data_IF_502036038458
#
_entry.id   IF_502036038458
#
_cell.length_a   1.000
_cell.length_b   1.000
_cell.length_c   1.000
_cell.angle_alpha   90.00
_cell.angle_beta   90.00
_cell.angle_gamma   90.00
#
_symmetry.space_group_name_H-M   'P 1'
#
loop_
_entity.id
_entity.type
_entity.pdbx_description
1 polymer ?
#
# COMPACT_ATOMS: atom_id res chain seq x y z
N UNK A 1 4.55 -24.23 -25.89
CA UNK A 1 4.88 -22.83 -25.36
C UNK A 1 5.63 -21.77 -26.26
N UNK A 2 4.99 -20.76 -26.30
CA UNK A 2 5.84 -19.75 -27.57
C UNK A 2 5.66 -18.28 -26.63
N UNK A 3 7.03 -17.11 -26.86
CA UNK A 3 6.61 -16.16 -26.66
C UNK A 3 4.92 -15.95 -27.18
N UNK A 4 5.07 -14.82 -26.45
CA UNK A 4 3.22 -14.27 -26.82
C UNK A 4 2.11 -15.20 -26.32
N UNK A 5 2.40 -16.42 -26.12
CA UNK A 5 1.22 -16.95 -25.48
C UNK A 5 0.65 -16.51 -23.85
N UNK A 6 -0.73 -16.78 -24.37
CA UNK A 6 -1.44 -15.64 -23.04
C UNK A 6 -2.39 -17.16 -22.39
N UNK A 7 -2.61 -17.17 -21.17
CA UNK A 7 -3.33 -17.82 -20.53
C UNK A 7 -3.94 -17.18 -19.48
N UNK A 8 -5.93 -17.87 -19.40
CA UNK A 8 -6.52 -16.61 -18.37
C UNK A 8 -7.28 -18.45 -17.46
N UNK A 9 -6.88 -18.50 -16.27
CA UNK A 9 -7.24 -19.64 -15.45
C UNK A 9 -8.25 -19.00 -14.19
N UNK A 10 -9.43 -19.08 -14.05
CA UNK A 10 -10.73 -18.92 -13.28
C UNK A 10 -10.43 -20.17 -11.62
N UNK A 11 -10.32 -19.59 -10.66
CA UNK A 11 -10.61 -20.30 -9.48
C UNK A 11 -12.10 -19.86 -8.61
N UNK A 12 -13.04 -20.49 -8.00
CA UNK A 12 -13.54 -20.19 -7.70
C UNK A 12 -13.03 -20.51 -5.94
N UNK A 13 -13.76 -19.47 -5.43
CA UNK A 13 -13.70 -19.58 -3.44
C UNK A 13 -13.07 -21.02 -3.37
N UNK A 14 -11.90 -20.98 -2.17
CA UNK A 14 -11.30 -22.18 -2.06
C UNK A 14 -11.30 -23.44 -3.03
N UNK A 15 -10.56 -22.97 -4.09
CA UNK A 15 -10.39 -23.73 -5.42
C UNK A 15 -9.03 -23.97 -5.49
N UNK A 16 -8.29 -22.77 -5.29
CA UNK A 16 -6.73 -22.89 -5.71
C UNK A 16 -6.01 -23.03 -4.09
N UNK A 17 -6.71 -22.14 -3.16
CA UNK A 17 -6.34 -22.32 -1.69
C UNK A 17 -7.42 -23.04 -0.89
N UNK A 18 -7.01 -23.89 -0.12
CA UNK A 18 -8.58 -24.52 0.71
C UNK A 18 -8.21 -23.63 1.81
N UNK A 19 -9.84 -23.50 1.85
CA UNK A 19 -10.73 -22.42 3.04
C UNK A 19 -11.23 -23.68 3.71
N UNK A 20 -10.62 -24.20 5.27
CA UNK A 20 -11.55 -24.49 6.27
C UNK A 20 -12.05 -24.01 7.43
N UNK A 21 -13.50 -24.17 7.82
CA UNK A 21 -14.25 -23.61 8.94
C UNK A 21 -13.17 -24.30 10.00
N UNK A 22 -12.43 -25.20 10.45
CA UNK A 22 -11.53 -25.53 11.20
C UNK A 22 -10.04 -24.43 11.77
N UNK A 23 -9.87 -23.90 10.84
CA UNK A 23 -9.23 -22.57 10.66
C UNK A 23 -9.64 -21.43 11.04
N UNK A 24 -10.98 -21.56 11.60
CA UNK A 24 -11.39 -20.46 12.28
C UNK A 24 -11.87 -20.82 14.05
N UNK A 25 -10.51 -19.94 14.72
CA UNK A 25 -10.79 -20.89 16.27
C UNK A 25 -10.83 -19.35 16.49
N UNK A 26 -11.99 -19.65 17.83
CA UNK A 26 -12.21 -18.98 19.02
C UNK A 26 -11.39 -19.06 20.23
N UNK A 27 -10.90 -17.93 20.31
CA UNK A 27 -10.04 -17.89 21.47
C UNK A 27 -10.44 -16.88 22.80
N UNK A 28 -9.33 -17.18 23.97
CA UNK A 28 -9.92 -16.04 24.95
C UNK A 28 -9.34 -14.69 24.72
N UNK A 29 -9.70 -13.24 24.81
CA UNK A 29 -8.85 -12.18 24.74
C UNK A 29 -7.24 -12.10 25.50
N UNK A 30 -7.61 -13.11 26.21
CA UNK A 30 -6.23 -12.78 27.16
C UNK A 30 -4.86 -13.84 26.45
N UNK A 31 -5.53 -14.57 25.23
CA UNK A 31 -4.34 -14.96 24.48
C UNK A 31 -3.48 -14.42 23.39
N UNK A 32 -4.06 -13.34 22.71
CA UNK A 32 -3.73 -12.13 22.22
C UNK A 32 -2.78 -11.15 23.25
N UNK A 33 -1.09 -11.06 22.47
CA UNK A 33 -0.57 -11.02 23.37
C UNK A 33 0.80 -10.70 21.97
N UNK A 34 0.59 -9.05 21.70
CA UNK A 34 1.37 -8.16 20.77
C UNK A 34 2.68 -8.07 21.49
N UNK A 35 3.90 -7.91 20.97
CA UNK A 35 5.08 -7.17 21.51
C UNK A 35 4.63 -5.97 22.28
N UNK A 36 5.59 -5.80 22.83
CA UNK A 36 5.14 -4.21 23.39
C UNK A 36 5.40 -2.98 22.76
N UNK A 37 6.08 -3.10 21.50
CA UNK A 37 6.46 -2.06 20.46
C UNK A 37 5.24 -1.74 19.49
N UNK A 38 4.50 -2.63 19.29
CA UNK A 38 2.98 -2.60 19.11
C UNK A 38 1.88 -1.31 19.49
N UNK A 39 1.59 -0.40 18.33
CA UNK A 39 0.50 0.55 19.15
C UNK A 39 -0.37 0.16 20.04
N UNK A 40 -1.52 -0.76 19.42
CA UNK A 40 -2.63 -1.61 20.07
C UNK A 40 -1.81 -2.78 20.42
N UNK A 41 -2.24 -2.88 22.19
CA UNK A 41 -2.21 -3.96 23.16
C UNK A 41 -3.75 -4.99 23.07
N UNK A 42 -4.74 -4.48 21.91
CA UNK A 42 -6.09 -5.17 21.92
C UNK A 42 -6.23 -5.74 20.64
N UNK A 43 -6.85 -6.43 20.56
CA UNK A 43 -7.40 -7.07 19.48
C UNK A 43 -8.54 -6.08 18.58
N UNK A 44 -7.86 -6.29 17.20
CA UNK A 44 -9.11 -5.07 16.28
C UNK A 44 -9.79 -5.90 15.75
N UNK A 45 -11.03 -5.65 15.21
CA UNK A 45 -12.15 -6.40 14.52
C UNK A 45 -11.37 -6.02 12.59
N UNK A 46 -11.09 -7.17 12.09
CA UNK A 46 -10.80 -6.84 10.95
C UNK A 46 -9.51 -6.70 10.10
N UNK A 47 -8.55 -6.43 11.50
CA UNK A 47 -7.43 -6.15 11.56
C UNK A 47 -6.19 -7.66 11.54
N UNK A 48 -5.40 -7.94 10.58
CA UNK A 48 -4.29 -8.92 10.48
C UNK A 48 -3.42 -8.92 11.45
N UNK A 49 -3.03 -9.87 12.58
CA UNK A 49 -1.73 -10.13 13.32
C UNK A 49 -0.66 -10.83 12.89
N UNK A 50 0.39 -11.14 13.44
CA UNK A 50 1.27 -12.55 13.23
C UNK A 50 0.49 -13.50 13.81
N UNK A 51 0.19 -14.65 13.52
CA UNK A 51 -0.02 -15.96 14.80
C UNK A 51 0.89 -16.51 15.55
N UNK A 52 1.33 -15.96 16.13
CA UNK A 52 2.39 -16.23 16.92
C UNK A 52 1.59 -15.05 18.33
N UNK A 53 1.48 -13.64 17.85
CA UNK A 53 0.74 -13.18 18.94
C UNK A 53 -0.55 -13.79 19.65
N UNK A 54 -0.74 -14.75 19.26
CA UNK A 54 -1.91 -15.86 19.77
C UNK A 54 -1.24 -16.83 20.91
N UNK A 55 -1.33 -16.96 21.89
CA UNK A 55 -0.83 -17.91 22.73
C UNK A 55 -1.61 -19.13 23.04
N UNK A 56 -1.37 -20.33 23.51
CA UNK A 56 -2.09 -21.57 23.92
C UNK A 56 -2.29 -21.96 22.59
N UNK A 57 -2.21 -21.77 21.40
CA UNK A 57 -2.90 -22.84 20.30
C UNK A 57 -1.51 -23.98 19.99
N UNK A 58 -1.91 -25.35 19.80
CA UNK A 58 -0.68 -26.31 19.75
C UNK A 58 -0.04 -25.88 18.19
N UNK A 59 1.27 -25.88 18.60
CA UNK A 59 2.32 -25.98 17.39
C UNK A 59 2.57 -24.63 17.12
N UNK A 60 1.83 -23.40 17.84
CA UNK A 60 2.42 -22.18 17.32
C UNK A 60 2.89 -21.54 17.90
N UNK A 61 4.34 -21.38 17.73
CA UNK A 61 5.60 -20.26 17.77
C UNK A 61 5.21 -19.19 17.70
N UNK A 62 5.89 -18.44 19.00
CA UNK A 62 5.90 -16.93 19.10
C UNK A 62 6.80 -16.05 17.37
N UNK A 63 7.62 -16.70 17.29
CA UNK A 63 7.83 -16.51 15.52
C UNK A 63 7.21 -16.63 14.88
N UNK A 64 6.04 -17.36 14.49
CA UNK A 64 5.13 -17.30 13.23
C UNK A 64 4.28 -16.09 12.95
N UNK A 65 4.85 -16.09 11.57
CA UNK A 65 4.31 -14.38 10.82
C UNK A 65 3.13 -14.46 10.04
N UNK A 66 2.42 -16.19 10.12
CA UNK A 66 1.20 -16.47 9.34
C UNK A 66 0.46 -15.11 9.13
N UNK A 67 -0.60 -14.75 8.58
CA UNK A 67 -1.34 -13.38 8.55
C UNK A 67 -2.73 -14.05 9.66
N UNK A 68 -3.02 -13.73 10.42
CA UNK A 68 -4.35 -14.57 11.18
C UNK A 68 -5.03 -12.98 11.26
N UNK A 69 -6.64 -13.44 11.14
CA UNK A 69 -7.36 -11.63 10.85
C UNK A 69 -8.31 -12.13 12.28
N UNK A 70 -8.65 -11.21 12.75
CA UNK A 70 -9.73 -11.10 13.82
C UNK A 70 -11.04 -10.62 13.46
N UNK A 71 -12.00 -11.63 13.31
CA UNK A 71 -13.04 -11.89 12.46
C UNK A 71 -14.30 -11.58 13.32
N UNK A 72 -14.36 -11.70 14.99
CA UNK A 72 -15.53 -11.45 15.78
C UNK A 72 -14.72 -10.95 16.92
N UNK A 73 -14.92 -10.10 17.77
CA UNK A 73 -14.96 -9.94 19.05
C UNK A 73 -16.24 -9.64 19.97
N UNK A 74 -16.41 -10.45 20.74
CA UNK A 74 -17.02 -10.79 21.92
C UNK A 74 -16.56 -10.10 23.13
N UNK A 75 -17.68 -8.69 23.83
CA UNK A 75 -17.09 -8.49 24.74
C UNK A 75 -17.29 -8.77 26.08
N UNK A 76 -18.85 -9.14 26.26
CA UNK A 76 -19.27 -9.90 27.49
C UNK A 76 -18.47 -11.06 27.52
N UNK A 77 -18.24 -12.09 26.30
CA UNK A 77 -17.40 -13.34 26.87
C UNK A 77 -16.28 -13.38 27.36
N UNK A 78 -15.05 -12.22 26.72
CA UNK A 78 -13.87 -11.67 27.01
C UNK A 78 -13.04 -13.05 25.81
N UNK A 79 -14.27 -13.42 24.69
CA UNK A 79 -13.64 -13.74 23.60
C UNK A 79 -13.21 -13.12 22.37
N UNK A 80 -12.36 -13.95 21.03
CA UNK A 80 -12.57 -13.25 19.79
C UNK A 80 -12.42 -14.69 19.22
N UNK A 81 -12.80 -14.39 17.62
CA UNK A 81 -12.79 -15.35 16.51
C UNK A 81 -11.49 -14.49 15.72
N UNK A 82 -10.91 -15.47 15.26
CA UNK A 82 -9.66 -15.62 14.28
C UNK A 82 -9.61 -16.51 13.43
N UNK A 83 -9.32 -16.20 11.78
CA UNK A 83 -9.71 -16.88 10.74
C UNK A 83 -7.83 -16.80 10.69
N UNK A 84 -7.24 -18.25 10.32
CA UNK A 84 -6.04 -18.37 9.96
C UNK A 84 -5.82 -19.23 8.52
N UNK A 85 -7.02 -19.20 7.61
CA UNK A 85 -6.89 -19.69 6.01
C UNK A 85 -6.05 -18.31 5.85
N UNK A 86 -5.50 -18.96 4.73
CA UNK A 86 -4.96 -17.73 3.52
C UNK A 86 -5.73 -16.67 3.04
N UNK A 87 -5.31 -15.26 3.32
CA UNK A 87 -6.19 -14.31 3.17
C UNK A 87 -7.14 -14.16 1.55
N UNK A 88 -6.38 -15.16 0.64
CA UNK A 88 -6.76 -14.84 -0.41
C UNK A 88 -7.64 -16.01 -0.66
N UNK A 89 -8.01 -17.00 0.01
CA UNK A 89 -8.70 -18.20 -0.34
C UNK A 89 -10.29 -18.18 0.04
N UNK A 90 -10.53 -16.83 0.46
CA UNK A 90 -11.98 -16.68 0.61
C UNK A 90 -12.54 -15.71 -0.91
N UNK A 91 -12.04 -15.84 -1.87
CA UNK A 91 -11.80 -14.88 -2.90
C UNK A 91 -12.07 -15.97 -4.20
N UNK A 92 -12.85 -15.44 -5.18
CA UNK A 92 -12.53 -16.05 -6.40
C UNK A 92 -11.34 -15.53 -7.31
N UNK A 93 -10.46 -15.90 -7.47
CA UNK A 93 -9.48 -15.88 -8.41
C UNK A 93 -8.74 -16.01 -9.86
N UNK A 94 -8.39 -14.86 -10.40
CA UNK A 94 -8.41 -15.30 -11.84
C UNK A 94 -7.17 -14.61 -12.08
N UNK A 95 -6.02 -15.86 -12.82
CA UNK A 95 -4.94 -16.16 -12.79
C UNK A 95 -4.79 -16.08 -14.56
N UNK A 96 -4.33 -14.37 -14.91
CA UNK A 96 -3.14 -14.23 -16.19
C UNK A 96 -2.00 -14.59 -16.42
N UNK A 97 -2.05 -15.36 -17.12
CA UNK A 97 -0.06 -15.41 -17.57
C UNK A 97 0.34 -14.91 -18.54
N UNK A 98 0.91 -14.23 -19.10
CA UNK A 98 1.54 -14.07 -20.03
C UNK A 98 2.90 -14.36 -20.21
N UNK A 99 3.39 -14.92 -21.23
CA UNK A 99 5.26 -15.68 -21.62
C UNK A 99 5.39 -14.48 -22.16
N UNK A 100 6.43 -13.44 -22.06
CA UNK A 100 7.31 -12.49 -22.39
C UNK A 100 8.23 -12.86 -23.06
N UNK A 101 8.79 -13.63 -22.36
CA UNK A 101 10.28 -14.31 -23.18
C UNK A 101 10.09 -15.46 -22.60
N UNK A 102 11.17 -16.14 -23.73
CA UNK A 102 11.88 -17.46 -23.73
C UNK A 102 13.33 -17.80 -23.43
N UNK A 103 14.18 -17.88 -22.20
CA UNK A 103 15.56 -18.07 -22.39
C UNK A 103 15.53 -19.37 -22.55
N UNK A 104 16.55 -19.82 -23.35
CA UNK A 104 17.32 -20.64 -23.33
C UNK A 104 18.55 -20.83 -22.43
N UNK A 105 18.66 -22.16 -21.38
CA UNK A 105 19.52 -22.00 -20.47
C UNK A 105 20.68 -22.45 -21.22
N UNK A 106 21.91 -21.61 -21.14
CA UNK A 106 23.55 -21.67 -21.66
C UNK A 106 24.10 -22.10 -20.27
N UNK A 107 24.49 -23.51 -19.80
CA UNK A 107 24.88 -23.81 -18.84
C UNK A 107 24.62 -24.58 -17.63
N UNK A 108 25.22 -25.42 -16.88
CA UNK A 108 25.11 -25.49 -15.66
C UNK A 108 24.97 -25.07 -14.83
N UNK A 109 24.94 -24.00 -14.19
CA UNK A 109 25.44 -22.96 -13.67
C UNK A 109 23.97 -22.46 -12.87
N UNK A 110 24.24 -23.38 -11.12
CA UNK A 110 22.94 -23.76 -10.33
C UNK A 110 22.60 -22.17 -9.79
N UNK A 111 21.63 -21.97 -9.54
CA UNK A 111 20.68 -20.34 -9.24
C UNK A 111 19.86 -20.34 -8.08
N UNK A 112 19.58 -19.63 -7.59
CA UNK A 112 18.21 -19.39 -6.57
C UNK A 112 17.29 -20.21 -7.07
N UNK A 113 16.20 -21.14 -6.61
CA UNK A 113 15.23 -21.39 -6.87
C UNK A 113 14.15 -20.56 -5.78
N UNK A 114 13.26 -19.52 -7.26
CA UNK A 114 11.90 -18.80 -5.81
C UNK A 114 10.82 -19.67 -6.30
N UNK A 115 10.41 -19.47 -5.12
CA UNK A 115 8.86 -20.22 -5.03
C UNK A 115 7.89 -19.06 -5.55
N UNK A 116 7.79 -18.46 -6.72
CA UNK A 116 6.84 -17.22 -7.66
C UNK A 116 5.37 -17.19 -6.93
N UNK A 117 4.88 -18.75 -6.73
CA UNK A 117 3.30 -18.90 -6.29
C UNK A 117 3.38 -18.78 -5.35
N UNK A 118 4.29 -18.83 -3.85
CA UNK A 118 4.17 -18.43 -2.67
C UNK A 118 4.52 -17.06 -2.76
N UNK A 119 5.83 -16.40 -3.24
CA UNK A 119 5.49 -14.80 -3.25
C UNK A 119 4.45 -13.95 -3.51
N UNK A 120 3.67 -14.49 -4.83
CA UNK A 120 2.44 -13.91 -5.27
C UNK A 120 0.99 -14.41 -4.78
N UNK A 121 0.77 -15.09 -4.02
CA UNK A 121 -0.57 -15.23 -3.33
C UNK A 121 -0.30 -15.68 -1.58
N UNK A 122 1.00 -15.83 -1.36
CA UNK A 122 0.75 -16.55 0.32
C UNK A 122 0.96 -14.99 0.80
N UNK A 123 0.78 -14.97 2.42
CA UNK A 123 0.90 -13.99 3.05
C UNK A 123 0.74 -12.08 2.62
N UNK A 124 -0.92 -12.30 2.12
CA UNK A 124 -0.70 -10.76 1.45
C UNK A 124 -1.73 -10.31 0.80
N UNK A 125 -2.19 -10.91 -0.35
CA UNK A 125 -3.33 -10.73 -1.25
C UNK A 125 -4.37 -11.32 -0.28
N UNK A 126 -5.21 -10.07 -0.45
CA UNK A 126 -6.94 -10.27 0.37
C UNK A 126 -7.26 -9.71 1.70
N UNK A 127 -5.68 -9.41 2.32
CA UNK A 127 -5.88 -8.69 3.35
C UNK A 127 -6.41 -7.23 3.31
N UNK A 128 -6.31 -6.66 2.23
CA UNK A 128 -6.81 -5.18 1.90
C UNK A 128 -8.29 -5.12 1.85
N UNK A 129 -9.23 -6.14 1.76
CA UNK A 129 -10.58 -6.56 1.59
C UNK A 129 -11.17 -6.14 3.22
N UNK A 130 -12.20 -5.58 2.90
CA UNK A 130 -13.23 -5.87 4.26
C UNK A 130 -13.77 -7.32 4.55
N UNK A 131 -13.48 -7.91 5.78
CA UNK A 131 -14.47 -9.02 6.28
C UNK A 131 -15.89 -8.96 6.07
N UNK A 132 -16.43 -9.27 5.18
CA UNK A 132 -17.95 -9.37 4.84
C UNK A 132 -18.70 -8.58 4.84
N UNK A 133 -17.62 -7.24 4.64
CA UNK A 133 -18.30 -5.69 4.17
C UNK A 133 -17.94 -4.97 5.41
N UNK A 134 -17.54 -5.73 6.67
CA UNK A 134 -17.14 -4.92 8.21
C UNK A 134 -16.06 -4.40 7.57
N UNK A 135 -16.01 -3.06 8.43
CA UNK A 135 -15.04 -2.12 8.77
C UNK A 135 -14.14 -2.55 9.28
N UNK A 136 -12.94 -2.32 8.82
CA UNK A 136 -11.73 -2.55 9.53
C UNK A 136 -11.13 -1.48 10.55
N UNK A 137 -11.26 -2.04 11.99
CA UNK A 137 -10.69 -1.11 13.01
C UNK A 137 -9.30 -0.85 12.84
N UNK A 138 -8.94 0.51 12.23
CA UNK A 138 -7.45 0.81 12.53
C UNK A 138 -6.99 1.81 13.23
N UNK A 139 -8.26 1.80 14.35
CA UNK A 139 -8.37 2.98 15.98
C UNK A 139 -8.22 4.33 15.19
N UNK A 140 -8.79 4.61 14.15
CA UNK A 140 -8.69 6.15 13.90
C UNK A 140 -9.55 7.43 14.30
N UNK A 141 -9.79 7.07 15.48
CA UNK A 141 -10.37 7.35 16.63
C UNK A 141 -9.33 8.06 17.92
N UNK A 142 -8.25 6.99 17.87
CA UNK A 142 -6.86 7.39 18.43
C UNK A 142 -6.06 7.88 18.35
N UNK A 143 -6.01 9.16 18.75
CA UNK A 143 -4.93 10.39 18.62
C UNK A 143 -3.20 9.73 18.58
N UNK A 144 -2.81 8.93 19.04
CA UNK A 144 -1.28 8.30 19.25
C UNK A 144 -1.33 7.44 17.60
N UNK A 145 -2.65 7.18 16.88
CA UNK A 145 -2.36 6.31 15.46
C UNK A 145 -2.00 7.25 14.55
N UNK A 146 -1.66 8.77 14.79
CA UNK A 146 -1.22 9.38 13.44
C UNK A 146 0.08 9.98 13.89
N UNK A 147 0.40 9.68 15.19
CA UNK A 147 1.88 10.35 15.72
C UNK A 147 3.19 10.14 15.01
N UNK A 148 4.50 10.66 15.00
CA UNK A 148 5.61 9.92 14.79
C UNK A 148 6.48 10.07 15.84
N UNK A 149 7.05 9.26 15.53
CA UNK A 149 8.77 9.12 16.35
C UNK A 149 9.37 10.52 16.85
N UNK A 150 9.22 11.23 15.55
CA UNK A 150 10.03 12.77 15.39
C UNK A 150 8.98 13.57 14.95
N UNK A 151 8.30 13.99 15.82
CA UNK A 151 7.05 15.55 15.91
C UNK A 151 7.68 17.24 15.29
N UNK A 152 9.79 17.07 15.03
CA UNK A 152 9.94 18.23 14.73
C UNK A 152 9.04 18.48 13.54
N UNK A 153 9.39 20.29 13.19
CA UNK A 153 8.92 20.76 12.10
C UNK A 153 9.45 19.73 10.67
N UNK A 154 8.53 19.29 9.42
CA UNK A 154 8.51 18.67 8.40
C UNK A 154 9.58 19.75 7.56
N UNK A 155 9.67 20.75 7.20
CA UNK A 155 10.57 21.71 6.84
C UNK A 155 12.06 21.49 7.24
N UNK A 156 12.06 21.20 8.48
CA UNK A 156 13.62 21.17 9.18
C UNK A 156 14.47 19.60 8.42
N UNK A 157 13.66 19.15 8.63
CA UNK A 157 13.63 17.64 8.23
C UNK A 157 13.94 17.59 6.76
N UNK A 158 13.22 17.76 5.94
CA UNK A 158 13.18 17.97 4.75
C UNK A 158 13.94 19.20 4.03
N UNK A 159 14.40 19.69 4.50
CA UNK A 159 15.32 21.12 4.48
C UNK A 159 16.69 20.82 3.87
N UNK A 160 17.38 19.80 3.39
CA UNK A 160 18.48 19.45 2.85
C UNK A 160 17.78 18.50 1.65
N UNK A 161 18.43 19.09 0.62
CA UNK A 161 17.67 18.45 -1.29
C UNK A 161 17.99 16.70 -1.05
N UNK A 162 17.19 15.79 -1.48
CA UNK A 162 17.44 14.79 -1.83
C UNK A 162 17.60 14.41 -3.19
N UNK A 163 18.40 14.93 -4.09
CA UNK A 163 18.04 14.32 -5.17
C UNK A 163 18.24 12.82 -5.81
N UNK A 164 17.72 11.86 -5.31
CA UNK A 164 17.89 11.08 -5.75
C UNK A 164 16.32 9.97 -5.74
N UNK A 165 16.21 9.20 -6.46
CA UNK A 165 15.08 8.05 -6.43
C UNK A 165 14.92 7.01 -5.09
N UNK A 166 13.46 7.45 -4.13
CA UNK A 166 13.60 6.72 -3.56
C UNK A 166 12.89 5.38 -3.19
N UNK A 167 12.24 4.72 -4.60
CA UNK A 167 12.30 3.48 -4.78
C UNK A 167 13.42 2.79 -6.27
N UNK A 168 13.92 1.67 -6.15
CA UNK A 168 14.59 0.68 -7.18
C UNK A 168 13.84 1.38 -8.87
N UNK A 169 14.15 0.86 -9.67
CA UNK A 169 13.77 1.26 -11.20
C UNK A 169 13.12 0.44 -11.41
N UNK A 170 13.40 -0.59 -11.23
CA UNK A 170 11.92 -1.88 -11.49
C UNK A 170 10.63 -1.44 -10.48
N UNK A 171 10.62 -1.31 -9.59
CA UNK A 171 9.48 -0.65 -9.15
C UNK A 171 9.06 1.02 -9.47
N UNK A 172 10.05 1.71 -10.10
CA UNK A 172 9.57 2.65 -10.71
C UNK A 172 8.87 2.53 -12.10
N UNK A 173 9.61 1.43 -13.03
CA UNK A 173 8.73 0.87 -13.81
C UNK A 173 7.42 0.65 -13.53
N UNK A 174 7.25 -0.22 -12.69
CA UNK A 174 6.31 -0.95 -12.38
C UNK A 174 5.05 0.41 -12.70
N UNK A 175 5.51 1.45 -11.25
CA UNK A 175 4.64 2.45 -11.31
C UNK A 175 3.79 3.20 -12.56
N UNK A 176 5.14 3.32 -13.35
CA UNK A 176 4.98 3.86 -14.53
C UNK A 176 4.15 3.15 -15.22
N UNK A 177 3.94 1.81 -15.32
CA UNK A 177 3.41 1.11 -16.84
C UNK A 177 2.03 1.38 -15.58
N UNK A 178 1.49 0.81 -14.46
CA UNK A 178 0.38 1.19 -13.96
C UNK A 178 -0.68 2.38 -14.49
N UNK A 179 0.61 3.53 -13.87
CA UNK A 179 0.13 4.82 -14.34
C UNK A 179 -0.43 5.09 -15.68
N UNK A 180 0.13 4.62 -16.93
CA UNK A 180 -0.03 4.55 -18.07
C UNK A 180 -1.36 3.49 -18.54
N UNK A 181 -1.74 2.75 -17.68
CA UNK A 181 -2.58 1.89 -17.83
C UNK A 181 -3.87 2.39 -17.67
N UNK A 182 -3.55 3.57 -15.87
CA UNK A 182 -5.39 4.08 -14.70
C UNK A 182 -5.22 5.30 -15.45
N UNK A 183 -4.34 6.21 -15.51
CA UNK A 183 -4.64 7.77 -15.87
C UNK A 183 -5.15 7.78 -17.32
N UNK A 184 -5.96 8.79 -17.19
CA UNK A 184 -6.14 9.55 -18.18
C UNK A 184 -5.20 9.86 -19.12
N UNK A 185 -5.36 10.43 -20.59
CA UNK A 185 -4.04 10.29 -21.66
C UNK A 185 -4.06 11.98 -21.27
N UNK A 186 -4.56 12.39 -20.85
CA UNK A 186 -4.18 14.18 -20.74
C UNK A 186 -5.60 15.17 -19.44
N UNK A 187 -5.19 15.97 -19.15
CA UNK A 187 -6.06 16.75 -17.67
C UNK A 187 -5.15 17.76 -17.20
N UNK A 188 -5.48 18.39 -15.88
CA UNK A 188 -4.82 19.34 -14.77
C UNK A 188 -4.53 18.04 -13.49
N UNK A 189 -3.23 17.83 -13.27
CA UNK A 189 -2.93 16.73 -12.49
C UNK A 189 -2.48 17.57 -11.55
N UNK A 190 -2.32 17.28 -10.00
CA UNK A 190 -1.93 17.27 -8.64
C UNK A 190 -1.08 16.80 -8.54
N UNK A 191 0.26 16.46 -8.21
CA UNK A 191 1.37 15.78 -7.72
C UNK A 191 1.47 16.52 -6.39
N UNK A 192 1.05 16.14 -5.60
CA UNK A 192 0.69 15.65 -3.86
C UNK A 192 2.45 15.37 -3.05
N UNK A 193 3.17 16.28 -2.08
CA UNK A 193 4.20 16.29 -1.54
C UNK A 193 5.22 15.69 -2.48
N UNK A 194 4.98 16.05 -3.57
CA UNK A 194 5.95 16.49 -4.90
C UNK A 194 7.45 16.40 -4.49
N UNK A 195 8.20 15.82 -5.11
CA UNK A 195 10.48 16.03 -4.75
C UNK A 195 10.48 15.98 -6.14
N UNK A 196 11.94 15.11 -6.00
CA UNK A 196 12.58 15.71 -7.50
C UNK A 196 12.24 14.57 -8.50
N UNK A 197 11.14 13.63 -8.31
CA UNK A 197 10.94 13.25 -9.36
C UNK A 197 9.22 12.78 -8.98
N UNK A 198 8.49 12.92 -10.52
CA UNK A 198 7.10 12.52 -10.67
C UNK A 198 7.25 11.27 -11.48
N UNK A 199 6.24 10.16 -10.98
CA UNK A 199 6.08 9.21 -11.61
C UNK A 199 5.09 9.22 -12.83
N UNK A 200 4.94 9.98 -12.90
CA UNK A 200 3.92 10.37 -14.38
C UNK A 200 4.56 10.05 -15.72
N UNK A 201 3.96 9.34 -16.54
CA UNK A 201 4.32 8.73 -17.88
C UNK A 201 4.81 10.08 -18.83
N UNK A 202 5.79 10.19 -19.70
CA UNK A 202 5.99 11.22 -20.68
C UNK A 202 4.82 11.27 -21.80
N UNK A 203 4.13 10.38 -22.20
CA UNK A 203 3.29 10.17 -22.95
C UNK A 203 1.62 10.50 -22.30
N UNK A 204 2.06 11.28 -21.49
CA UNK A 204 0.68 11.66 -21.42
C UNK A 204 0.80 13.41 -20.95
N UNK A 205 -0.35 13.74 -22.09
CA UNK A 205 -0.79 15.34 -21.54
C UNK A 205 -1.21 16.07 -20.53
N UNK A 206 -0.63 15.91 -19.44
CA UNK A 206 -0.85 16.14 -18.31
C UNK A 206 -0.10 18.03 -17.74
N UNK A 207 -1.31 18.68 -17.42
CA UNK A 207 -0.45 20.30 -17.31
C UNK A 207 -0.16 19.57 -15.14
N UNK A 208 1.21 19.32 -15.15
CA UNK A 208 1.44 18.88 -14.10
C UNK A 208 1.72 19.95 -12.66
N UNK A 209 0.97 19.83 -11.47
CA UNK A 209 1.29 21.13 -10.19
C UNK A 209 1.82 19.97 -9.20
N UNK A 210 3.05 20.44 -8.72
CA UNK A 210 3.58 19.82 -7.66
C UNK A 210 3.30 20.65 -6.54
N UNK A 211 2.74 19.79 -5.35
CA UNK A 211 2.80 20.40 -4.00
C UNK A 211 3.34 19.80 -3.07
N UNK A 212 4.44 20.48 -2.11
CA UNK A 212 5.97 19.87 -1.70
C UNK A 212 6.32 20.83 -0.79
N UNK A 213 7.29 20.48 -0.02
CA UNK A 213 8.15 21.26 0.97
C UNK A 213 9.32 21.63 0.63
N UNK A 214 10.18 20.50 -0.53
CA UNK A 214 12.05 21.49 -0.64
C UNK A 214 11.43 21.73 -2.20
N UNK A 215 11.59 23.15 -1.91
CA UNK A 215 11.89 23.86 -3.40
C UNK A 215 13.13 23.56 -4.33
N UNK A 216 14.00 22.98 -3.88
CA UNK A 216 15.04 22.81 -5.18
C UNK A 216 14.82 21.33 -5.44
N UNK A 217 14.16 20.58 -4.70
CA UNK A 217 14.64 18.97 -5.57
C UNK A 217 12.72 19.25 -6.82
N UNK A 218 11.95 19.98 -6.42
CA UNK A 218 10.76 20.43 -7.47
C UNK A 218 11.33 21.13 -8.58
N UNK A 219 12.56 21.96 -8.30
CA UNK A 219 13.10 22.69 -9.16
C UNK A 219 14.00 21.76 -10.61
N UNK A 220 14.11 20.51 -9.99
CA UNK A 220 14.50 19.42 -10.66
C UNK A 220 14.39 19.11 -11.19
N UNK A 221 12.77 18.83 -10.72
CA UNK A 221 11.53 17.58 -11.54
C UNK A 221 10.86 18.35 -12.86
N UNK A 222 11.58 17.81 -13.77
CA UNK A 222 11.12 18.12 -15.69
C UNK A 222 9.78 17.77 -15.81
N UNK A 223 8.94 17.30 -14.82
CA UNK A 223 7.78 16.76 -15.06
C UNK A 223 6.68 17.98 -14.62
N UNK A 224 7.21 19.09 -13.52
CA UNK A 224 6.61 20.21 -12.95
C UNK A 224 6.16 21.69 -13.88
N UNK A 225 5.06 21.45 -14.28
CA UNK A 225 4.98 23.26 -15.07
C UNK A 225 4.86 23.73 -14.14
N UNK A 226 5.00 23.61 -12.65
CA UNK A 226 4.31 24.90 -11.56
C UNK A 226 4.93 24.08 -9.96
N UNK A 227 5.05 24.56 -9.13
CA UNK A 227 5.40 24.24 -8.26
C UNK A 227 4.88 25.33 -6.81
N UNK A 228 4.27 24.33 -5.74
CA UNK A 228 3.38 25.53 -4.71
C UNK A 228 4.65 24.88 -3.04
N UNK A 229 4.68 25.19 -2.71
CA UNK A 229 5.45 25.16 -1.44
C UNK A 229 4.91 25.09 -0.22
N UNK A 230 3.99 23.70 0.59
CA UNK A 230 2.91 23.84 0.88
C UNK A 230 3.44 22.68 2.30
N UNK A 231 2.85 22.47 3.23
CA UNK A 231 2.87 21.64 4.48
C UNK A 231 1.87 20.92 4.67
N UNK A 232 1.43 20.22 4.19
CA UNK A 232 0.18 19.10 4.63
C UNK A 232 0.00 18.99 5.77
N UNK A 233 0.72 18.82 6.95
CA UNK A 233 0.88 18.39 8.43
C UNK A 233 0.22 19.67 9.03
N UNK A 234 0.52 20.65 8.84
CA UNK A 234 0.77 22.07 9.41
C UNK A 234 -0.61 22.69 8.82
N UNK A 235 -1.16 22.82 7.66
CA UNK A 235 -2.39 23.16 7.08
C UNK A 235 -2.73 22.22 5.95
N UNK A 236 -3.65 21.42 6.15
CA UNK A 236 -4.42 20.38 5.10
C UNK A 236 -5.35 21.01 4.13
N UNK A 237 -5.49 22.30 4.38
CA UNK A 237 -6.60 22.76 3.23
C UNK A 237 -5.57 23.07 1.73
N UNK A 238 -5.95 22.67 1.01
CA UNK A 238 -5.01 23.02 -0.28
C UNK A 238 -5.70 23.82 -0.82
N UNK A 239 -4.60 24.80 -1.38
CA UNK A 239 -4.38 26.24 -1.99
C UNK A 239 -5.20 26.39 -3.41
N UNK A 240 -6.28 25.37 -3.80
CA UNK A 240 -6.72 25.62 -4.74
C UNK A 240 -8.37 25.19 -4.84
N UNK A 241 -8.71 25.85 -6.29
CA UNK A 241 -10.63 25.66 -6.70
C UNK A 241 -11.17 24.52 -6.23
N UNK A 242 -12.78 24.11 -5.97
CA UNK A 242 -12.96 23.12 -5.98
C UNK A 242 -13.19 23.01 -7.17
N UNK A 243 -13.24 21.20 -7.55
CA UNK A 243 -13.18 20.91 -8.95
C UNK A 243 -11.97 21.21 -10.01
N UNK A 244 -11.27 21.61 -9.22
CA UNK A 244 -10.13 21.86 -10.41
C UNK A 244 -8.86 20.94 -11.12
N UNK A 245 -9.12 20.01 -10.74
CA UNK A 245 -8.01 18.72 -11.32
C UNK A 245 -8.91 17.32 -11.57
N UNK A 246 -7.97 17.05 -12.38
CA UNK A 246 -8.35 15.60 -13.49
C UNK A 246 -8.14 14.78 -12.62
N UNK A 247 -7.02 14.62 -12.31
CA UNK A 247 -6.01 13.84 -11.08
C UNK A 247 -5.31 14.41 -9.99
N UNK A 248 -5.21 13.78 -8.94
CA UNK A 248 -4.03 14.01 -8.10
C UNK A 248 -3.35 12.32 -7.80
N UNK A 249 -2.55 12.59 -7.86
CA UNK A 249 -1.63 11.53 -7.24
C UNK A 249 -0.57 11.84 -6.28
N UNK A 250 -0.52 10.62 -5.33
CA UNK A 250 0.50 10.87 -3.90
C UNK A 250 1.24 9.85 -3.52
N UNK A 251 2.55 10.09 -3.87
CA UNK A 251 3.28 8.61 -4.26
C UNK A 251 4.36 8.73 -3.42
N UNK A 252 4.52 7.90 -2.77
CA UNK A 252 5.40 7.10 -1.45
C UNK A 252 5.64 8.30 -0.60
N UNK A 253 4.52 8.57 -0.24
CA UNK A 253 4.56 9.89 0.75
C UNK A 253 3.09 9.92 2.00
N UNK A 254 1.92 9.03 1.51
CA UNK A 254 0.51 9.24 2.46
C UNK A 254 1.29 8.64 4.00
N UNK A 255 1.83 8.01 4.20
CA UNK A 255 2.48 7.51 5.35
C UNK A 255 3.18 7.98 6.20
N UNK A 256 3.10 9.79 5.80
CA UNK A 256 3.71 10.81 6.64
C UNK A 256 2.51 11.40 6.99
N UNK A 257 1.76 11.58 6.35
CA UNK A 257 0.18 12.43 7.00
C UNK A 257 -0.63 12.38 8.37
N UNK A 258 -0.31 13.18 9.03
CA UNK A 258 -1.08 13.42 10.41
C UNK A 258 -2.41 13.10 10.45
N UNK A 259 -2.90 13.87 9.37
CA UNK A 259 -4.16 14.74 9.76
C UNK A 259 -5.31 14.17 7.89
N UNK A 260 -4.90 12.93 7.42
CA UNK A 260 -5.27 11.99 6.41
C UNK A 260 -6.91 12.24 6.11
N UNK A 261 -8.00 12.67 7.28
CA UNK A 261 -9.30 12.64 7.15
C UNK A 261 -9.70 13.88 6.31
N UNK A 262 -8.88 15.38 6.88
CA UNK A 262 -8.83 16.10 6.20
C UNK A 262 -7.82 16.48 4.59
N UNK A 263 -6.92 15.80 4.97
CA UNK A 263 -6.52 15.36 3.07
C UNK A 263 -7.30 15.10 2.27
N UNK A 264 -7.96 14.09 2.74
CA UNK A 264 -8.86 13.16 1.85
C UNK A 264 -10.13 14.32 1.55
N UNK A 265 -10.06 14.97 2.26
CA UNK A 265 -12.28 16.07 2.39
C UNK A 265 -11.49 17.07 1.33
N UNK A 266 -9.81 17.53 1.32
CA UNK A 266 -9.74 18.86 0.25
C UNK A 266 -9.38 17.93 -0.73
N UNK A 267 -8.93 16.63 -1.39
CA UNK A 267 -8.38 15.75 -2.21
C UNK A 267 -9.85 15.63 -2.93
N UNK A 268 -10.97 15.30 -2.13
CA UNK A 268 -12.28 15.20 -3.10
C UNK A 268 -12.77 16.80 -3.10
N UNK A 269 -12.78 17.32 -2.88
CA UNK A 269 -12.91 19.15 -2.94
C UNK A 269 -12.12 19.92 -4.21
N UNK A 270 -11.13 19.33 -4.68
CA UNK A 270 -10.19 19.95 -5.80
C UNK A 270 -10.59 18.54 -6.58
N UNK A 271 -10.83 17.73 -6.61
CA UNK A 271 -10.95 16.64 -7.99
C UNK A 271 -12.57 17.18 -8.42
N UNK A 272 -12.14 17.06 -9.81
CA UNK A 272 -13.82 16.95 -10.76
C UNK A 272 -14.69 16.05 -10.53
N UNK A 273 -15.63 15.66 -10.96
CA UNK A 273 -16.59 14.78 -10.83
C UNK A 273 -15.64 13.38 -11.80
N UNK A 274 -15.69 12.28 -11.28
CA UNK A 274 -15.30 11.13 -12.09
C UNK A 274 -13.53 11.65 -12.60
N UNK A 275 -13.04 12.74 -11.35
CA UNK A 275 -11.96 12.86 -11.37
C UNK A 275 -11.16 12.11 -10.52
N UNK A 276 -9.98 11.72 -10.66
CA UNK A 276 -9.15 9.78 -10.17
C UNK A 276 -8.39 10.66 -9.24
N UNK A 277 -8.33 9.89 -7.96
CA UNK A 277 -7.20 10.18 -6.95
C UNK A 277 -6.56 8.76 -7.29
N UNK A 278 -5.41 8.92 -7.07
CA UNK A 278 -4.29 7.58 -6.81
C UNK A 278 -3.00 7.52 -5.57
N UNK A 279 -2.70 6.73 -4.79
CA UNK A 279 -2.04 6.57 -3.40
C UNK A 279 -1.25 5.32 -3.71
N UNK A 280 0.23 5.47 -4.07
CA UNK A 280 1.59 4.73 -4.48
C UNK A 280 2.30 4.59 -2.98
N UNK A 281 3.22 3.47 -2.63
CA UNK A 281 3.90 3.34 -1.89
C UNK A 281 4.39 2.28 -1.83
N UNK A 282 6.09 1.76 -1.29
CA UNK A 282 5.94 0.24 -1.19
C UNK A 282 6.37 0.01 0.51
N UNK A 283 7.69 -0.87 0.77
CA UNK A 283 8.41 -1.32 1.95
C UNK A 283 8.89 -0.07 2.33
N UNK A 284 8.91 0.87 1.62
CA UNK A 284 10.29 1.84 2.29
C UNK A 284 9.96 3.10 2.73
N UNK A 285 10.01 3.66 3.93
CA UNK A 285 9.39 5.18 4.49
C UNK A 285 10.87 5.66 5.16
N UNK A 286 10.78 6.89 5.57
CA UNK A 286 11.89 7.65 6.63
C UNK A 286 10.91 6.99 8.04
N UNK A 287 11.59 5.94 8.62
CA UNK A 287 10.91 5.73 10.11
C UNK A 287 10.96 6.87 11.43
N UNK A 288 11.55 7.98 11.08
CA UNK A 288 11.35 8.87 12.45
C UNK A 288 10.16 10.05 11.59
N UNK A 289 9.61 9.74 10.75
CA UNK A 289 8.39 10.87 10.22
C UNK A 289 7.33 9.90 9.70
N UNK A 290 7.27 8.50 9.53
CA UNK A 290 6.23 7.39 9.39
C UNK A 290 5.02 7.80 10.70
N UNK A 291 3.70 7.75 10.37
CA UNK A 291 2.96 8.19 11.24
C UNK A 291 2.78 5.99 12.08
N UNK A 292 2.03 6.13 13.16
CA UNK A 292 2.55 4.91 14.18
C UNK A 292 1.91 3.44 13.82
N UNK A 293 1.30 3.66 13.67
CA UNK A 293 0.44 2.51 12.95
C UNK A 293 0.96 2.01 11.38
N UNK A 294 1.50 2.95 10.57
CA UNK A 294 1.87 2.26 9.45
C UNK A 294 3.05 1.23 9.18
N UNK A 295 3.66 1.27 10.96
CA UNK A 295 4.83 0.53 10.97
C UNK A 295 4.06 -0.93 11.69
N UNK A 296 3.21 -0.83 11.90
CA UNK A 296 2.37 -2.02 12.49
C UNK A 296 1.75 -2.86 11.42
N UNK A 297 1.21 -2.37 10.28
CA UNK A 297 1.05 -2.81 9.40
C UNK A 297 1.02 -3.85 8.39
N UNK A 298 0.69 -4.79 7.96
CA UNK A 298 1.38 -6.10 6.55
C UNK A 298 1.00 -5.00 5.83
N UNK A 299 2.00 -4.71 4.93
CA UNK A 299 1.99 -4.38 3.27
C UNK A 299 0.85 -3.91 2.76
N UNK A 300 -0.20 -5.21 2.51
CA UNK A 300 -1.57 -5.44 2.11
C UNK A 300 -2.07 -4.72 2.95
N UNK A 301 -2.29 -4.73 4.28
CA UNK A 301 -2.95 -4.19 5.27
C UNK A 301 -2.93 -2.13 5.44
N UNK A 302 -1.29 -1.87 4.83
CA UNK A 302 -1.19 -0.69 4.24
C UNK A 302 -2.43 -0.04 3.01
N UNK A 303 -2.76 -1.05 2.03
CA UNK A 303 -3.39 -1.13 0.84
C UNK A 303 -4.79 -0.93 1.64
N UNK A 304 -5.53 -2.03 2.76
CA UNK A 304 -6.47 -2.07 3.39
C UNK A 304 -6.63 -0.84 4.13
N UNK A 305 -5.62 0.15 4.86
CA UNK A 305 -5.17 1.45 5.51
C UNK A 305 -5.98 2.52 4.69
N UNK A 306 -5.29 2.70 3.69
CA UNK A 306 -5.64 3.64 2.08
C UNK A 306 -7.24 3.43 1.70
N UNK A 307 -7.80 2.77 1.87
CA UNK A 307 -8.92 2.23 1.05
C UNK A 307 -10.01 2.95 2.55
N UNK A 308 -9.63 2.20 3.24
CA UNK A 308 -10.49 2.66 4.94
C UNK A 308 -10.61 4.21 4.87
N UNK A 309 -9.79 4.91 4.42
CA UNK A 309 -9.71 6.66 4.42
C UNK A 309 -10.57 7.38 3.87
N UNK A 310 -10.62 6.15 2.56
CA UNK A 310 -11.39 6.88 1.51
C UNK A 310 -12.99 6.79 1.94
N UNK A 311 -12.70 5.22 2.08
CA UNK A 311 -14.49 4.58 2.29
C UNK A 311 -15.52 5.47 3.57
N UNK A 312 -14.49 5.95 4.56
CA UNK A 312 -14.76 6.39 5.68
C UNK A 312 -15.09 8.48 4.94
N UNK A 313 -14.19 8.94 4.53
CA UNK A 313 -14.86 10.14 3.89
C UNK A 313 -16.22 10.11 3.29
N UNK A 314 -15.97 9.50 2.33
CA UNK A 314 -17.38 9.26 1.29
C UNK A 314 -16.91 9.70 -0.12
N UNK A 315 -18.08 9.79 -0.71
CA UNK A 315 -17.62 10.56 -1.94
C UNK A 315 -16.64 9.79 -3.24
N UNK A 316 -16.39 8.45 -2.86
CA UNK A 316 -15.42 7.81 -3.91
C UNK A 316 -16.20 6.95 -4.31
N UNK A 317 -15.45 5.79 -5.66
CA UNK A 317 -16.07 4.93 -6.51
C UNK A 317 -15.15 4.27 -7.02
N UNK A 318 -15.42 3.13 -7.69
CA UNK A 318 -13.91 1.93 -8.64
C UNK A 318 -13.21 1.84 -8.04
N UNK A 319 -13.04 1.52 -6.96
CA UNK A 319 -11.65 1.51 -6.00
C UNK A 319 -11.01 0.03 -6.93
N UNK A 320 -9.36 0.35 -7.04
CA UNK A 320 -9.23 -0.78 -7.50
C UNK A 320 -7.39 -0.77 -6.93
N UNK A 321 -6.94 -1.57 -6.59
CA UNK A 321 -5.75 -2.26 -6.18
C UNK A 321 -4.78 -2.50 -6.73
N UNK A 322 -3.26 -2.43 -6.68
CA UNK A 322 -2.28 -2.94 -7.54
C UNK A 322 -0.90 -3.85 -6.57
N UNK A 323 -0.82 -4.58 -6.79
CA UNK A 323 0.39 -4.80 -6.36
C UNK A 323 1.61 -5.33 -7.10
N UNK A 324 2.79 -4.96 -6.84
CA UNK A 324 4.22 -5.79 -8.01
C UNK A 324 4.78 -5.98 -6.77
N UNK A 325 5.40 -7.45 -6.84
CA UNK A 325 5.99 -8.31 -5.71
C UNK A 325 7.09 -9.10 -6.35
N UNK A 326 8.22 -9.67 -6.24
CA UNK A 326 8.90 -10.61 -6.39
C UNK A 326 9.39 -10.39 -7.87
N UNK A 327 9.78 -9.51 -8.20
CA UNK A 327 10.65 -8.87 -9.20
C UNK A 327 12.38 -8.74 -8.77
N UNK A 328 13.08 -9.24 -9.80
CA UNK A 328 14.76 -9.00 -9.23
C UNK A 328 15.06 -7.44 -9.48
N UNK A 329 15.94 -7.31 -8.26
CA UNK A 329 16.47 -5.87 -7.85
C UNK A 329 17.51 -5.99 -8.76
N UNK A 330 17.36 -4.34 -10.04
CA UNK A 330 18.41 -4.28 -10.66
C UNK A 330 19.79 -4.57 -10.36
N UNK A 331 20.62 -5.08 -10.85
CA UNK A 331 22.21 -5.38 -10.10
C UNK A 331 22.86 -3.95 -10.00
N UNK A 332 22.49 -3.36 -10.70
CA UNK A 332 23.19 -1.45 -10.68
C UNK A 332 22.57 -1.07 -9.72
N UNK A 333 21.64 -1.24 -8.85
CA UNK A 333 21.04 -0.85 -7.72
C UNK A 333 22.05 -1.07 -6.55
N UNK A 334 21.81 0.52 -5.88
CA UNK A 334 22.53 0.35 -4.08
C UNK A 334 22.55 -0.15 -3.37
N UNK A 335 21.73 -0.98 -3.41
CA UNK A 335 20.80 -2.23 -2.47
C UNK A 335 20.82 -3.59 -2.80
N UNK A 336 21.55 -3.75 -4.17
CA UNK A 336 21.74 -5.25 -4.69
C UNK A 336 22.69 -6.04 -3.52
N UNK A 337 23.14 -5.71 -3.51
CA UNK A 337 24.03 -6.53 -2.21
C UNK A 337 23.02 -7.38 -0.92
N UNK A 338 22.49 -5.81 -0.62
CA UNK A 338 21.44 -6.43 0.82
C UNK A 338 20.02 -7.10 0.59
N UNK A 339 19.61 -7.38 -1.02
CA UNK A 339 18.32 -7.55 -0.92
C UNK A 339 18.29 -7.95 -2.85
N UNK A 340 17.53 -8.95 -2.98
CA UNK A 340 17.99 -10.00 -4.17
C UNK A 340 16.67 -9.38 -4.92
N UNK A 341 15.74 -9.01 -4.45
CA UNK A 341 14.22 -8.72 -4.83
C UNK A 341 13.75 -6.73 -4.38
N UNK A 342 13.39 -6.54 -5.88
CA UNK A 342 13.08 -5.52 -6.02
C UNK A 342 11.81 -4.59 -5.25
N UNK A 343 12.16 -3.29 -4.33
CA UNK A 343 11.03 -2.94 -3.58
C UNK A 343 9.68 -2.56 -4.35
N UNK A 344 8.78 -3.48 -3.64
CA UNK A 344 7.35 -4.11 -3.46
C UNK A 344 6.48 -2.83 -4.22
N UNK A 345 5.76 -2.60 -4.95
CA UNK A 345 4.89 -1.05 -5.17
C UNK A 345 3.57 -2.03 -4.93
N UNK A 346 2.54 -0.93 -4.21
CA UNK A 346 1.24 -0.90 -3.92
C UNK A 346 0.49 0.55 -4.31
N UNK A 347 -0.27 0.39 -5.06
CA UNK A 347 -1.04 1.32 -5.71
C UNK A 347 -2.63 1.19 -4.95
N UNK A 348 -3.16 2.21 -4.93
CA UNK A 348 -4.55 2.58 -4.44
C UNK A 348 -5.25 3.25 -5.31
N UNK A 349 -6.26 3.18 -5.86
CA UNK A 349 -7.03 3.69 -6.96
C UNK A 349 -8.44 4.30 -6.78
N UNK A 350 -9.02 5.64 -6.48
CA UNK A 350 -10.36 5.51 -6.92
C UNK A 350 -10.70 6.94 -7.75
N UNK A 351 -11.90 7.02 -8.11
CA UNK A 351 -13.11 8.16 -8.31
C UNK A 351 -13.91 8.82 -7.87
N UNK A 352 -13.43 10.75 -7.79
CA UNK A 352 -14.70 10.98 -7.35
C UNK A 352 -16.21 10.58 -7.89
N UNK A 353 -16.89 10.07 -6.97
CA UNK A 353 -18.66 10.34 -7.34
C UNK A 353 -18.95 11.17 -8.37
#
# INVERSE_FOLDING_TARGET
KNEGEFFNIEFKKGELFDFSEDNIINLSKKQFSPPKTFLNKRPLIGRFYPLGFFKGLAGVFSSNINPTRIIAINEESSEITIDTNIPIARYDINIEIAIERIIRKSGGAGGECRDWFAIAFQNGPGMQVRFNGIETDFEFENSETFEREDETDDSIFYKEPRLTTHIDSRCNENLLKTYNRILPSKGKLLDLMSSYQSHIPEDKDFHVIGLGLNKEEMKHNNRLHENIIHDLNKNPVLPFSNEEFDVVVCDLSIEYITKPFELISEIRRILKSNGVVTFSFSNRYFPPKVIKIWTDLHDFERVGYVIELLLRNGGFKDFKTFSYRGFSRPFYDKYFTDTLLSDPLYVVYAMKQ
#
